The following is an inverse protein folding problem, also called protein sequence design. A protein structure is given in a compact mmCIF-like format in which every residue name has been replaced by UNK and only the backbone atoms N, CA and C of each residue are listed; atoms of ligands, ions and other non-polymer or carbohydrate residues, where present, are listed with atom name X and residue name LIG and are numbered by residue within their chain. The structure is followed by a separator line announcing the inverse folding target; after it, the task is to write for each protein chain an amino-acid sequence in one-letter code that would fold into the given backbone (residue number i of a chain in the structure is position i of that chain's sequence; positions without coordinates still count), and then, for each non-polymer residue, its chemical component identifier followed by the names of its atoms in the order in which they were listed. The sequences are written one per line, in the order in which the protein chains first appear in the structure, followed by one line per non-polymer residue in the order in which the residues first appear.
data_IF_261905000603
#
_entry.id   IF_261905000603
#
_cell.length_a   1.000
_cell.length_b   1.000
_cell.length_c   1.000
_cell.angle_alpha   90.00
_cell.angle_beta   90.00
_cell.angle_gamma   90.00
#
_symmetry.space_group_name_H-M   'P 1'
#
loop_
_entity.id
_entity.type
_entity.pdbx_description
1 polymer ?
#
# COMPACT_ATOMS: atom_id res chain seq x y z
N UNK A 1 1.37 13.24 14.99
CA UNK A 1 0.86 13.55 13.64
C UNK A 1 0.18 11.93 13.15
N UNK A 2 1.29 10.76 12.98
CA UNK A 2 1.36 9.57 12.30
C UNK A 2 0.03 8.90 12.67
N UNK A 3 -0.73 8.79 14.00
CA UNK A 3 -1.80 8.39 14.95
C UNK A 3 -2.99 8.94 14.32
N UNK A 4 -2.57 10.04 13.60
CA UNK A 4 -4.49 10.64 13.24
C UNK A 4 -4.39 9.95 11.66
N UNK A 5 -3.28 9.66 10.74
CA UNK A 5 -3.29 9.50 9.68
C UNK A 5 -3.71 7.60 9.72
N UNK A 6 -2.81 7.40 10.48
CA UNK A 6 -3.60 5.94 10.29
C UNK A 6 -5.26 5.68 11.06
N UNK A 7 -5.37 6.97 11.81
CA UNK A 7 -7.04 6.79 12.58
C UNK A 7 -8.04 6.79 11.04
N UNK A 8 -7.56 7.63 10.61
CA UNK A 8 -8.42 8.32 9.02
C UNK A 8 -8.31 7.42 7.78
N UNK A 9 -7.15 6.14 7.92
CA UNK A 9 -7.11 5.04 6.83
C UNK A 9 -8.53 3.90 7.29
N UNK A 10 -8.72 3.85 8.59
CA UNK A 10 -9.26 2.84 9.29
C UNK A 10 -10.47 3.52 9.01
N UNK A 11 -11.17 4.65 8.54
CA UNK A 11 -12.54 4.95 8.31
C UNK A 11 -13.25 4.92 6.90
N UNK A 12 -13.89 4.13 6.74
CA UNK A 12 -14.55 3.75 5.68
C UNK A 12 -15.50 4.73 4.89
N UNK A 13 -15.07 4.92 3.89
CA UNK A 13 -15.65 6.11 3.25
C UNK A 13 -15.13 7.07 2.75
N UNK A 14 -13.61 7.44 3.66
CA UNK A 14 -12.87 8.31 3.49
C UNK A 14 -11.57 8.20 2.77
N UNK A 15 -12.05 8.11 1.65
CA UNK A 15 -10.78 7.68 0.84
C UNK A 15 -9.64 9.31 0.54
N UNK A 16 -8.61 9.42 -0.59
CA UNK A 16 -7.67 9.99 -0.90
C UNK A 16 -8.20 11.73 -0.98
N UNK A 17 -9.11 11.67 -2.03
CA UNK A 17 -10.24 12.91 -2.28
C UNK A 17 -10.66 13.68 -1.34
N UNK A 18 -11.12 12.97 -0.30
CA UNK A 18 -11.86 13.56 1.04
C UNK A 18 -10.89 13.60 2.06
N UNK A 19 -10.16 13.14 2.52
CA UNK A 19 -8.96 13.69 2.86
C UNK A 19 -8.16 14.45 2.33
N UNK A 20 -7.83 15.14 1.59
CA UNK A 20 -7.44 16.26 0.86
C UNK A 20 -7.97 17.23 0.96
N UNK A 21 -9.67 17.10 0.98
CA UNK A 21 -10.41 18.39 1.15
C UNK A 21 -10.23 18.61 2.36
N UNK A 22 -10.48 17.94 3.70
CA UNK A 22 -10.33 18.02 5.14
C UNK A 22 -8.97 18.89 5.18
N UNK A 23 -7.93 18.20 4.87
CA UNK A 23 -6.49 18.92 4.84
C UNK A 23 -6.39 20.42 4.55
N UNK A 24 -6.99 20.65 3.28
CA UNK A 24 -7.08 21.78 2.65
C UNK A 24 -8.09 22.52 3.67
N UNK A 25 -9.25 22.30 3.90
CA UNK A 25 -9.91 23.09 5.45
C UNK A 25 -9.64 23.09 6.63
N UNK A 26 -8.78 22.21 6.96
CA UNK A 26 -8.13 22.48 8.51
C UNK A 26 -6.79 22.89 8.48
N UNK A 27 -6.03 22.92 7.94
CA UNK A 27 -5.00 22.83 7.52
C UNK A 27 -3.99 21.48 7.94
N UNK A 28 -3.93 21.19 8.84
CA UNK A 28 -3.63 19.32 9.25
C UNK A 28 -4.39 18.53 9.57
N UNK A 29 -3.62 17.30 9.89
CA UNK A 29 -4.51 16.31 9.94
C UNK A 29 -5.21 15.83 11.39
N UNK A 30 -4.73 16.29 12.58
CA UNK A 30 -4.88 16.68 13.79
C UNK A 30 -6.25 17.32 13.88
N UNK A 31 -5.97 18.84 13.94
CA UNK A 31 -7.55 19.65 13.67
C UNK A 31 -8.80 18.80 12.58
N UNK A 32 -7.98 17.91 11.44
CA UNK A 32 -8.93 17.51 10.70
C UNK A 32 -10.20 16.50 11.95
N UNK A 33 -8.83 15.40 12.52
CA UNK A 33 -9.73 14.73 13.07
C UNK A 33 -10.52 14.95 14.28
N UNK A 34 -10.08 16.19 14.76
CA UNK A 34 -11.02 16.35 16.11
C UNK A 34 -12.32 17.85 15.37
N UNK A 35 -11.98 18.08 13.73
CA UNK A 35 -13.21 18.81 13.92
C UNK A 35 -14.51 18.53 13.95
N UNK A 36 -15.51 19.51 14.19
CA UNK A 36 -17.07 19.21 14.67
C UNK A 36 -17.94 18.54 13.35
N UNK A 37 -18.35 18.05 13.23
CA UNK A 37 -19.60 17.08 12.81
C UNK A 37 -20.00 18.29 11.65
N UNK A 38 -20.41 19.29 11.72
CA UNK A 38 -20.73 20.43 10.75
C UNK A 38 -19.86 20.79 10.14
N UNK A 39 -18.32 21.24 10.65
CA UNK A 39 -17.63 21.74 9.49
C UNK A 39 -16.88 20.67 8.49
N UNK A 40 -16.82 19.09 9.01
CA UNK A 40 -16.78 17.84 8.80
C UNK A 40 -17.38 17.64 7.39
N UNK A 41 -18.89 18.18 7.66
CA UNK A 41 -19.87 17.99 6.23
C UNK A 41 -19.48 19.36 5.20
N UNK A 42 -19.43 19.64 5.49
CA UNK A 42 -18.86 21.25 4.45
C UNK A 42 -17.88 21.07 3.93
N UNK A 43 -16.77 19.96 4.58
CA UNK A 43 -15.73 19.42 3.71
C UNK A 43 -15.86 18.63 2.68
N UNK A 44 -17.43 18.81 2.75
CA UNK A 44 -17.32 17.47 1.58
C UNK A 44 -17.43 15.66 2.36
N UNK A 45 -17.67 15.86 3.28
CA UNK A 45 -18.01 14.28 4.33
C UNK A 45 -19.38 13.98 4.00
N UNK A 46 -19.98 13.13 2.89
CA UNK A 46 -21.36 12.56 3.57
C UNK A 46 -21.66 11.85 4.58
N UNK A 47 -22.83 12.04 4.59
CA UNK A 47 -23.54 11.44 5.62
C UNK A 47 -23.25 9.82 6.31
N UNK A 48 -22.79 9.38 4.80
CA UNK A 48 -22.45 8.20 5.66
C UNK A 48 -20.58 7.87 6.09
N UNK A 49 -20.02 8.50 5.33
CA UNK A 49 -18.55 9.23 6.07
C UNK A 49 -18.32 9.53 7.14
N UNK A 50 -19.25 10.20 7.38
CA UNK A 50 -19.69 11.19 8.76
C UNK A 50 -19.80 10.17 10.19
N UNK A 51 -20.96 9.52 9.16
CA UNK A 51 -21.23 8.27 10.58
C UNK A 51 -20.02 7.75 10.94
N UNK A 52 -19.35 7.13 9.84
CA UNK A 52 -18.29 5.67 9.86
C UNK A 52 -16.87 6.92 10.29
N UNK A 53 -16.72 8.04 10.22
CA UNK A 53 -16.00 8.85 11.06
C UNK A 53 -15.73 8.89 13.25
N UNK A 54 -17.48 9.04 12.95
CA UNK A 54 -17.46 9.68 14.41
C UNK A 54 -17.26 8.13 14.96
N UNK A 55 -17.70 6.83 14.30
CA UNK A 55 -17.78 5.54 14.92
C UNK A 55 -16.57 5.10 15.28
N UNK A 56 -15.52 5.54 14.27
CA UNK A 56 -14.33 5.33 14.16
C UNK A 56 -13.53 6.07 15.54
N UNK A 57 -14.13 7.49 15.39
CA UNK A 57 -13.56 8.04 16.81
C UNK A 57 -13.33 7.53 17.90
N UNK A 58 -15.01 6.86 18.21
CA UNK A 58 -14.96 6.69 19.63
C UNK A 58 -14.89 5.42 20.17
N UNK A 59 -14.19 4.27 18.76
CA UNK A 59 -13.88 2.73 19.63
C UNK A 59 -12.29 2.67 19.59
N UNK A 60 -11.88 3.56 18.31
CA UNK A 60 -10.42 3.53 18.10
C UNK A 60 -9.51 4.30 18.98
N UNK A 61 -8.44 3.27 19.67
CA UNK A 61 -7.39 3.70 20.40
C UNK A 61 -6.03 3.95 19.40
N UNK A 62 -6.50 5.49 18.82
CA UNK A 62 -4.83 6.00 17.95
C UNK A 62 -3.63 5.67 18.61
N UNK A 63 -3.35 5.66 19.96
CA UNK A 63 -1.63 5.52 20.41
C UNK A 63 -1.74 4.35 20.35
N UNK A 64 -2.74 3.07 21.13
CA UNK A 64 -2.27 1.61 20.75
C UNK A 64 -2.19 1.08 19.15
N UNK A 65 -3.04 1.19 18.14
CA UNK A 65 -3.11 1.68 16.74
C UNK A 65 -1.32 1.91 16.42
N UNK A 66 -1.15 3.39 16.75
CA UNK A 66 0.49 3.89 16.44
C UNK A 66 1.60 2.64 17.36
N UNK A 67 1.36 2.12 18.07
CA UNK A 67 2.19 1.16 19.35
C UNK A 67 2.22 -0.45 18.51
N UNK A 68 1.18 -1.12 18.25
CA UNK A 68 0.98 -1.89 17.49
C UNK A 68 1.57 -1.91 16.23
N UNK A 69 2.29 -0.59 15.05
CA UNK A 69 2.90 -0.45 14.23
C UNK A 69 4.03 -0.75 14.76
N UNK A 70 4.75 0.09 15.65
CA UNK A 70 5.76 0.54 16.16
C UNK A 70 6.33 -1.08 16.43
N UNK A 71 5.51 -1.92 16.86
CA UNK A 71 5.55 -3.19 17.23
C UNK A 71 6.16 -4.40 16.69
N UNK A 72 5.98 -3.64 14.92
CA UNK A 72 6.32 -4.68 13.82
C UNK A 72 7.61 -4.20 12.87
N UNK A 73 7.81 -4.69 11.82
CA UNK A 73 9.14 -4.19 11.11
C UNK A 73 8.24 -3.22 10.05
N UNK A 74 6.77 -2.85 10.04
CA UNK A 74 6.37 -2.30 8.97
C UNK A 74 6.59 -0.97 9.50
N UNK A 75 6.70 -0.30 8.58
CA UNK A 75 6.51 1.62 8.67
C UNK A 75 5.55 2.06 7.55
N UNK A 76 5.04 3.04 7.86
CA UNK A 76 3.85 3.54 7.40
C UNK A 76 4.34 5.79 7.29
N UNK A 77 4.26 5.06 5.60
CA UNK A 77 4.50 6.62 4.78
C UNK A 77 3.30 7.15 4.60
N UNK A 78 3.31 8.86 4.68
CA UNK A 78 2.42 9.63 4.45
C UNK A 78 2.46 10.67 3.32
N UNK A 79 1.67 11.28 3.05
CA UNK A 79 1.72 12.34 1.65
C UNK A 79 3.58 13.26 1.95
N UNK A 80 3.42 13.48 3.19
CA UNK A 80 4.32 14.13 3.41
C UNK A 80 5.51 13.86 3.88
N UNK A 81 5.57 12.63 3.56
CA UNK A 81 6.99 11.88 3.97
C UNK A 81 7.90 12.02 2.96
N UNK A 82 9.14 12.11 3.08
CA UNK A 82 10.01 12.56 1.96
C UNK A 82 10.35 10.85 0.74
N UNK A 83 10.40 10.16 1.92
CA UNK A 83 10.49 8.71 1.11
C UNK A 83 9.22 8.20 0.52
N UNK A 84 8.06 9.11 0.46
CA UNK A 84 6.70 8.42 0.01
C UNK A 84 7.06 8.54 -1.46
N UNK A 85 7.04 7.31 -2.29
CA UNK A 85 7.19 7.15 -4.01
C UNK A 85 7.18 8.29 -4.40
N UNK A 86 7.73 9.05 -5.42
CA UNK A 86 6.97 10.27 -6.58
C UNK A 86 6.34 9.54 -7.25
N UNK A 87 6.36 8.61 -7.94
CA UNK A 87 5.44 8.23 -8.70
C UNK A 87 4.11 7.84 -8.75
N UNK A 88 4.48 7.38 -7.29
CA UNK A 88 2.55 6.98 -6.71
C UNK A 88 1.98 8.52 -6.56
N UNK A 89 2.53 9.22 -5.88
CA UNK A 89 2.39 10.53 -5.49
C UNK A 89 1.53 11.35 -6.10
N UNK A 90 1.95 10.98 -7.54
CA UNK A 90 1.31 12.05 -8.84
C UNK A 90 0.05 11.38 -9.21
N UNK A 91 -0.16 10.00 -8.76
CA UNK A 91 -1.56 9.34 -9.53
C UNK A 91 -2.68 10.49 -8.71
N UNK A 92 -4.15 9.68 -9.52
CA UNK A 92 -5.24 10.49 -9.37
C UNK A 92 -5.92 10.64 -7.73
N UNK A 93 -5.53 9.16 -7.53
CA UNK A 93 -5.79 9.51 -5.97
C UNK A 93 -4.68 8.20 -5.09
N UNK A 94 -3.33 8.97 -4.91
CA UNK A 94 -2.30 8.55 -4.02
C UNK A 94 -3.02 8.08 -2.54
N UNK A 95 -2.52 7.01 -2.24
CA UNK A 95 -2.78 6.13 -0.90
C UNK A 95 -2.31 7.05 0.26
N UNK A 96 -3.19 7.67 1.14
CA UNK A 96 -3.08 8.72 2.27
C UNK A 96 -1.87 8.64 3.00
N UNK A 97 -1.88 6.90 3.38
CA UNK A 97 -0.84 6.13 4.45
C UNK A 97 -0.05 4.82 3.24
N UNK A 98 0.66 4.66 2.83
CA UNK A 98 2.04 3.59 2.65
C UNK A 98 2.24 2.91 3.35
N UNK A 99 1.98 1.66 3.83
CA UNK A 99 2.51 0.78 4.79
C UNK A 99 3.58 -0.10 3.76
N UNK A 100 4.85 -0.26 4.55
CA UNK A 100 6.08 -0.91 3.71
C UNK A 100 6.62 -1.70 4.68
N UNK A 101 6.82 -2.59 4.73
CA UNK A 101 7.78 -3.75 5.27
C UNK A 101 9.58 -3.67 3.99
N UNK A 102 10.25 -4.00 4.94
CA UNK A 102 11.99 -3.63 3.67
C UNK A 102 12.26 -2.16 3.79
N UNK A 103 12.82 -1.83 2.31
CA UNK A 103 12.98 -0.55 1.82
C UNK A 103 12.65 0.22 0.50
N UNK A 104 13.13 0.82 0.63
CA UNK A 104 12.66 2.26 -0.52
C UNK A 104 14.01 2.64 -0.81
N UNK A 105 14.30 2.76 -2.22
CA UNK A 105 15.52 3.43 -2.21
C UNK A 105 15.44 4.11 -3.66
N UNK A 106 15.86 5.27 -3.91
CA UNK A 106 16.26 6.09 -4.89
C UNK A 106 15.65 5.22 -6.55
N UNK A 107 16.50 4.08 -6.96
CA UNK A 107 16.07 3.43 -7.95
C UNK A 107 14.98 2.82 -8.16
N UNK A 108 13.73 2.56 -7.23
CA UNK A 108 12.64 2.54 -7.42
C UNK A 108 12.00 3.11 -7.78
N UNK A 109 12.28 4.65 -8.27
CA UNK A 109 11.64 5.40 -9.32
C UNK A 109 11.58 5.26 -10.83
N UNK A 110 12.61 4.09 -11.02
CA UNK A 110 12.64 3.17 -12.37
C UNK A 110 12.46 1.59 -12.43
N UNK A 111 11.03 1.70 -11.98
CA UNK A 111 9.65 0.45 -11.81
C UNK A 111 9.18 0.07 -12.92
N UNK A 112 8.44 -1.18 -13.23
CA UNK A 112 7.85 -1.28 -14.06
C UNK A 112 6.55 -2.84 -13.71
N UNK A 113 5.80 -2.37 -13.34
CA UNK A 113 4.62 -3.01 -13.11
C UNK A 113 4.66 -4.34 -14.36
N UNK A 114 4.40 -5.66 -13.53
CA UNK A 114 4.55 -6.90 -14.49
C UNK A 114 3.07 -7.30 -13.95
N UNK A 115 1.75 -7.57 -14.29
CA UNK A 115 0.63 -8.23 -14.49
C UNK A 115 0.40 -9.05 -15.18
N UNK A 116 -0.83 -10.47 -14.78
CA UNK A 116 -0.85 -11.16 -15.23
C UNK A 116 -2.07 -11.69 -14.64
N UNK A 117 -2.19 -12.89 -15.14
CA UNK A 117 -3.46 -13.89 -14.75
C UNK A 117 -3.08 -14.86 -13.70
N UNK A 118 -3.66 -15.21 -12.97
CA UNK A 118 -3.55 -15.90 -11.35
C UNK A 118 -3.12 -17.54 -12.02
N UNK A 119 -3.53 -18.10 -13.71
CA UNK A 119 -4.04 -19.37 -14.26
C UNK A 119 -2.78 -19.39 -15.12
N UNK A 120 -1.46 -19.21 -14.88
CA UNK A 120 -0.87 -18.89 -16.29
C UNK A 120 -0.50 -20.22 -16.91
N UNK A 121 -0.16 -20.65 -18.14
CA UNK A 121 0.11 -21.20 -18.96
C UNK A 121 1.93 -21.48 -19.11
N UNK A 122 2.43 -22.86 -19.40
CA UNK A 122 3.72 -22.81 -19.23
C UNK A 122 4.42 -21.70 -19.96
N UNK A 123 3.84 -21.38 -21.29
CA UNK A 123 4.64 -20.45 -21.95
C UNK A 123 4.49 -19.20 -21.27
N UNK A 124 3.13 -18.80 -20.55
CA UNK A 124 2.92 -17.18 -20.14
C UNK A 124 3.98 -17.17 -19.16
N UNK A 125 4.24 -17.88 -18.01
CA UNK A 125 5.29 -18.42 -17.12
C UNK A 125 6.89 -18.10 -17.77
N UNK A 126 6.83 -18.36 -19.24
CA UNK A 126 8.23 -18.77 -19.30
C UNK A 126 8.55 -16.70 -19.84
N UNK A 127 7.63 -16.51 -20.64
CA UNK A 127 7.48 -15.21 -21.14
C UNK A 127 7.67 -14.17 -20.01
N UNK A 128 7.27 -14.44 -18.84
CA UNK A 128 7.52 -13.25 -17.51
C UNK A 128 8.40 -13.84 -17.21
N UNK A 129 8.86 -14.65 -16.87
CA UNK A 129 10.49 -14.75 -16.01
C UNK A 129 11.46 -13.99 -17.03
N UNK A 130 11.20 -14.65 -18.28
CA UNK A 130 12.39 -13.40 -19.62
C UNK A 130 12.12 -12.29 -19.22
N UNK A 131 11.26 -11.79 -19.13
CA UNK A 131 10.84 -10.73 -19.42
C UNK A 131 11.23 -9.77 -18.09
N UNK A 132 10.90 -10.01 -17.24
CA UNK A 132 11.43 -9.64 -15.84
C UNK A 132 12.73 -9.92 -14.73
N UNK A 133 13.42 -11.23 -15.89
CA UNK A 133 15.09 -10.92 -15.24
C UNK A 133 15.76 -10.44 -16.21
N UNK A 134 15.23 -9.58 -17.34
CA UNK A 134 15.95 -9.04 -18.66
C UNK A 134 15.59 -7.49 -17.72
N UNK A 135 14.91 -6.97 -17.32
CA UNK A 135 14.61 -5.97 -16.64
C UNK A 135 15.71 -6.03 -15.20
N UNK A 136 15.63 -7.09 -14.77
CA UNK A 136 15.94 -6.62 -13.51
C UNK A 136 17.75 -6.67 -13.89
N UNK A 137 18.22 -7.15 -14.65
CA UNK A 137 19.49 -7.23 -15.36
C UNK A 137 20.00 -5.76 -16.11
N UNK A 138 18.78 -5.17 -16.48
CA UNK A 138 19.16 -3.59 -16.90
C UNK A 138 18.84 -2.04 -15.62
N UNK A 139 18.70 -3.24 -14.46
CA UNK A 139 18.67 -2.18 -13.19
C UNK A 139 17.46 -1.81 -13.24
N UNK A 140 16.07 -1.89 -13.90
CA UNK A 140 14.89 -1.74 -13.59
C UNK A 140 13.88 -2.51 -12.59
N UNK A 141 13.62 -1.42 -11.76
CA UNK A 141 12.82 -2.62 -10.73
C UNK A 141 11.31 -3.50 -11.34
N UNK A 142 11.30 -4.35 -10.62
CA UNK A 142 10.13 -5.69 -10.99
C UNK A 142 9.04 -4.90 -10.19
N UNK A 143 7.70 -4.49 -10.23
CA UNK A 143 6.78 -4.34 -9.10
C UNK A 143 5.75 -5.21 -9.53
N UNK A 144 4.92 -5.98 -9.06
CA UNK A 144 3.78 -6.60 -8.94
C UNK A 144 2.78 -7.14 -7.76
N UNK A 145 1.79 -7.77 -7.97
CA UNK A 145 0.93 -8.08 -6.70
C UNK A 145 1.53 -8.85 -6.43
N UNK A 146 2.66 -9.95 -5.84
CA UNK A 146 2.27 -11.23 -4.98
C UNK A 146 1.66 -11.79 -5.65
N UNK A 147 0.68 -12.02 -6.65
CA UNK A 147 -0.89 -12.68 -6.86
C UNK A 147 -0.11 -14.63 -7.39
N UNK A 148 -0.81 -15.53 -7.57
CA UNK A 148 -0.22 -16.87 -7.65
C UNK A 148 -0.37 -16.49 -9.32
N UNK A 149 0.55 -17.41 -10.07
CA UNK A 149 0.81 -17.34 -11.86
C UNK A 149 2.02 -16.03 -12.08
N UNK A 150 1.71 -14.93 -12.95
CA UNK A 150 2.49 -14.05 -13.42
C UNK A 150 3.23 -13.31 -12.30
N UNK A 151 2.78 -13.03 -11.35
CA UNK A 151 2.91 -11.56 -10.61
C UNK A 151 4.31 -13.05 -9.46
N UNK A 152 4.36 -13.76 -9.37
CA UNK A 152 4.80 -15.08 -8.49
C UNK A 152 6.14 -15.10 -9.73
N UNK A 153 6.12 -15.27 -10.73
CA UNK A 153 7.38 -15.49 -11.37
C UNK A 153 7.84 -14.28 -11.74
N UNK A 154 7.15 -13.30 -11.82
CA UNK A 154 7.84 -11.84 -12.14
C UNK A 154 8.65 -11.77 -10.95
N UNK A 155 8.76 -11.75 -9.73
CA UNK A 155 9.19 -11.39 -8.34
C UNK A 155 10.44 -12.15 -8.06
N UNK A 156 9.77 -14.19 -8.58
CA UNK A 156 11.24 -14.73 -8.48
C UNK A 156 12.45 -14.57 -9.66
N UNK A 157 12.27 -14.01 -10.82
CA UNK A 157 13.07 -13.93 -11.76
C UNK A 157 13.59 -12.59 -12.05
N UNK A 158 12.68 -11.60 -11.16
CA UNK A 158 13.71 -10.79 -10.87
C UNK A 158 14.71 -10.75 -10.00
N UNK A 159 14.53 -11.97 -8.81
CA UNK A 159 15.35 -12.47 -7.59
C UNK A 159 16.55 -13.04 -8.12
N UNK A 160 16.15 -13.87 -8.66
CA UNK A 160 16.52 -14.62 -9.33
C UNK A 160 17.74 -14.09 -10.10
N UNK A 161 17.79 -13.03 -11.19
CA UNK A 161 18.56 -12.47 -11.94
C UNK A 161 19.23 -11.67 -11.01
N UNK A 162 19.66 -11.56 -9.45
CA UNK A 162 20.18 -10.51 -8.59
C UNK A 162 19.16 -8.93 -8.54
N UNK A 163 18.32 -8.58 -9.06
CA UNK A 163 17.84 -7.44 -9.14
C UNK A 163 16.94 -7.35 -7.90
N UNK A 164 16.04 -6.21 -8.03
CA UNK A 164 15.13 -5.87 -7.04
C UNK A 164 13.70 -5.82 -7.59
N UNK A 165 12.98 -6.60 -6.55
CA UNK A 165 11.18 -6.09 -6.95
C UNK A 165 10.85 -5.46 -5.57
N UNK A 166 9.37 -5.44 -6.00
CA UNK A 166 8.50 -4.75 -4.94
C UNK A 166 7.16 -5.14 -5.04
N UNK A 167 6.50 -5.86 -4.06
CA UNK A 167 5.51 -6.36 -3.79
C UNK A 167 4.07 -5.79 -3.52
N UNK A 168 3.40 -5.08 -4.15
CA UNK A 168 2.24 -4.51 -3.41
C UNK A 168 0.86 -5.44 -3.20
N UNK A 169 0.52 -5.47 -1.71
CA UNK A 169 -0.57 -6.10 -1.29
C UNK A 169 -1.67 -5.70 -1.32
N UNK A 170 -2.81 -6.22 -1.02
CA UNK A 170 -4.45 -6.25 -0.95
C UNK A 170 -5.03 -6.28 0.42
N UNK A 171 -4.09 -6.43 1.60
CA UNK A 171 -4.08 -6.64 2.84
C UNK A 171 -3.25 -6.29 3.68
N UNK A 172 -3.64 -6.05 5.15
CA UNK A 172 -2.68 -6.08 5.91
C UNK A 172 -1.02 -6.53 6.17
N UNK A 173 0.03 -5.80 6.25
CA UNK A 173 1.09 -6.19 6.07
C UNK A 173 1.82 -7.13 6.99
N UNK A 174 0.88 -7.55 7.81
CA UNK A 174 1.53 -8.64 8.82
C UNK A 174 0.91 -9.71 8.57
N UNK A 175 0.38 -9.95 7.40
CA UNK A 175 -0.34 -11.34 7.06
C UNK A 175 0.25 -11.47 5.21
N UNK A 176 0.53 -12.48 5.02
CA UNK A 176 1.19 -12.37 3.31
C UNK A 176 0.21 -13.18 2.93
N UNK A 177 -0.18 -12.94 1.64
CA UNK A 177 -1.96 -13.51 0.65
C UNK A 177 -0.81 -13.88 -0.64
N UNK A 178 -1.04 -15.17 -1.65
CA UNK A 178 -1.28 -16.15 -0.78
C UNK A 178 -0.34 -16.65 0.20
N UNK A 179 -0.99 -17.71 1.43
CA UNK A 179 0.10 -17.94 2.73
C UNK A 179 1.41 -18.51 1.92
N UNK A 180 1.42 -19.52 1.03
CA UNK A 180 2.46 -20.04 -0.11
C UNK A 180 3.70 -19.04 -0.52
N UNK A 181 3.44 -18.18 -0.60
CA UNK A 181 4.26 -17.33 -1.00
C UNK A 181 4.86 -16.24 0.34
N UNK A 182 4.66 -17.10 1.23
CA UNK A 182 5.50 -16.29 2.64
C UNK A 182 6.89 -16.49 2.43
N UNK A 183 7.66 -17.22 1.53
CA UNK A 183 9.25 -17.53 1.33
C UNK A 183 9.54 -16.46 0.58
N UNK A 184 8.70 -16.39 -0.71
CA UNK A 184 9.36 -15.23 -1.84
C UNK A 184 8.81 -13.80 -1.05
N UNK A 185 7.26 -13.77 -0.76
CA UNK A 185 7.83 -12.28 0.36
C UNK A 185 8.91 -12.40 0.77
N UNK A 186 9.36 -13.16 2.15
CA UNK A 186 10.87 -12.92 3.15
C UNK A 186 12.21 -12.34 1.89
N UNK A 187 12.04 -13.33 0.89
CA UNK A 187 13.02 -13.02 0.07
C UNK A 187 12.83 -11.80 -0.71
N UNK A 188 11.58 -11.21 -1.29
CA UNK A 188 11.29 -9.69 -1.70
C UNK A 188 12.20 -9.02 -0.71
N UNK A 189 11.78 -8.77 1.17
CA UNK A 189 11.99 -8.14 1.56
C UNK A 189 13.47 -8.00 1.83
N UNK A 190 14.29 -8.37 1.48
CA UNK A 190 15.59 -8.83 1.80
C UNK A 190 16.43 -8.10 0.33
N UNK A 191 15.87 -7.38 -0.91
CA UNK A 191 16.31 -6.93 -1.62
C UNK A 191 14.82 -6.32 -2.69
N UNK A 192 14.39 -5.66 -1.45
CA UNK A 192 12.72 -4.79 -1.93
C UNK A 192 12.22 -4.56 -1.23
N UNK A 193 11.01 -4.62 -1.32
CA UNK A 193 10.12 -4.28 0.01
C UNK A 193 8.53 -4.85 -0.63
N UNK A 194 7.62 -5.33 0.54
CA UNK A 194 6.15 -5.06 0.49
C UNK A 194 5.64 -3.86 0.68
N UNK A 195 4.63 -3.63 0.06
CA UNK A 195 3.87 -2.36 0.00
C UNK A 195 2.12 -2.68 0.31
N UNK A 196 1.72 -1.45 0.75
CA UNK A 196 -0.01 -2.04 1.11
C UNK A 196 -0.55 -0.46 1.68
N UNK A 197 -1.96 -0.05 0.91
CA UNK A 197 -2.75 0.75 1.39
C UNK A 197 -3.57 0.55 2.44
N UNK A 198 -3.26 -0.99 2.76
CA UNK A 198 -4.30 -1.61 4.05
C UNK A 198 -3.70 -1.48 5.60
N UNK A 199 -4.44 -1.15 6.51
CA UNK A 199 -3.85 -1.10 8.05
C UNK A 199 -3.68 -2.09 8.06
N UNK A 200 -2.80 -2.50 9.05
CA UNK A 200 -2.43 -3.94 10.03
C UNK A 200 -3.75 -4.27 10.69
N UNK A 201 -3.72 -6.30 10.18
CA UNK A 201 -4.76 -7.09 10.30
C UNK A 201 -5.80 -6.62 9.49
N UNK A 202 -5.84 -5.87 8.33
CA UNK A 202 -6.75 -6.14 6.97
C UNK A 202 -6.34 -7.27 6.53
N UNK A 203 -7.35 -8.36 6.62
CA UNK A 203 -7.72 -9.58 5.83
C UNK A 203 -7.53 -9.43 4.51
N UNK A 204 -7.29 -10.89 3.28
CA UNK A 204 -7.42 -10.51 2.01
C UNK A 204 -8.93 -10.68 1.77
N UNK A 205 -9.04 -9.44 1.13
CA UNK A 205 -10.92 -9.21 0.24
C UNK A 205 -10.23 -8.76 -0.88
N UNK A 206 -10.90 -9.46 -1.29
CA UNK A 206 -11.59 -9.36 -3.21
C UNK A 206 -11.49 -8.11 -3.43
N UNK A 207 -12.74 -7.60 -2.71
CA UNK A 207 -12.57 -6.25 -3.24
C UNK A 207 -11.55 -5.11 -3.13
N UNK A 208 -10.50 -5.49 -2.34
CA UNK A 208 -9.37 -4.54 -2.10
C UNK A 208 -8.45 -4.35 -3.26
N UNK A 209 -8.32 -5.79 -4.50
CA UNK A 209 -7.57 -5.98 -5.53
C UNK A 209 -8.14 -5.10 -6.65
N UNK A 210 -8.69 -4.02 -7.26
CA UNK A 210 -9.09 -2.84 -7.83
C UNK A 210 -8.32 -1.95 -7.35
N UNK A 211 -8.28 -1.68 -5.78
CA UNK A 211 -8.08 -0.64 -5.36
C UNK A 211 -6.28 -0.67 -4.96
N UNK A 212 -5.86 -2.04 -5.08
CA UNK A 212 -4.34 -2.39 -5.00
C UNK A 212 -3.66 -2.08 -6.53
N UNK A 213 -4.72 -2.18 -7.56
CA UNK A 213 -3.62 -2.43 -8.77
C UNK A 213 -2.98 -1.24 -9.23
N UNK A 214 -3.77 0.34 -8.94
CA UNK A 214 -3.31 1.58 -9.07
C UNK A 214 -1.98 2.33 -8.31
N UNK A 215 -1.29 0.93 -7.63
CA UNK A 215 -0.40 1.44 -6.40
C UNK A 215 0.49 0.54 -7.48
#
# INVERSE_FOLDING_TARGET
MLKYWLGFNKVPGVGAKRLRALLDMFGDIESAWNAPKHDLAEAGLDQRALRNLIKVRNVLDLDAELEQLKSTDVRALTWDDPDYPANLRRIDAPPPVLFLRGDLLPEDEWAVGVVGTRRATTYGKEVARRLAAELARAGVVVVSGLARGIDAVAHQAALDAGGRTLAVLANGLDQVYPSEHRGLAADIVKNGALLSEQSLGTPPDARNFPARNRI
#
